data_IF_807719890496
#
_entry.id   IF_807719890496
#
_cell.length_a   1.000
_cell.length_b   1.000
_cell.length_c   1.000
_cell.angle_alpha   90.00
_cell.angle_beta   90.00
_cell.angle_gamma   90.00
#
_symmetry.space_group_name_H-M   'P 1'
#
loop_
_entity.id
_entity.type
_entity.pdbx_description
1 polymer ?
#
# COMPACT_ATOMS: atom_id res chain seq x y z
N UNK A 1 -3.26 -19.44 24.79
CA UNK A 1 -3.55 -19.05 23.83
C UNK A 1 -3.10 -18.63 22.48
N UNK A 2 -1.72 -19.07 22.79
CA UNK A 2 -0.78 -18.21 21.88
C UNK A 2 0.26 -19.21 20.85
N UNK A 3 -0.23 -20.88 20.84
CA UNK A 3 0.51 -21.54 20.03
C UNK A 3 0.17 -21.43 19.17
N UNK A 4 -0.79 -20.43 18.05
CA UNK A 4 -1.66 -20.93 16.98
C UNK A 4 -1.16 -20.52 15.10
N UNK A 5 0.38 -19.84 15.67
CA UNK A 5 0.87 -19.18 14.08
C UNK A 5 2.79 -19.49 14.42
N UNK A 6 3.16 -20.46 15.25
CA UNK A 6 3.98 -21.06 14.92
C UNK A 6 5.10 -21.96 14.36
N UNK A 7 3.51 -22.27 13.56
CA UNK A 7 4.15 -23.24 12.49
C UNK A 7 5.32 -22.80 11.20
N UNK A 8 6.27 -23.12 11.29
CA UNK A 8 7.61 -22.10 10.22
C UNK A 8 6.88 -22.01 9.07
N UNK A 9 7.19 -21.12 8.91
CA UNK A 9 6.51 -19.89 7.85
C UNK A 9 8.13 -20.10 6.94
N UNK A 10 8.51 -21.52 6.49
CA UNK A 10 9.45 -21.67 6.02
C UNK A 10 9.21 -20.90 4.34
N UNK A 11 9.24 -19.65 3.98
CA UNK A 11 9.71 -19.40 2.85
C UNK A 11 10.96 -19.14 2.59
N UNK A 12 11.13 -19.87 0.98
CA UNK A 12 12.39 -19.78 1.03
C UNK A 12 12.71 -18.64 -0.31
N UNK A 13 13.77 -18.08 0.26
CA UNK A 13 14.16 -16.89 -0.55
C UNK A 13 14.44 -17.27 -1.73
N UNK A 14 13.51 -16.62 -2.92
CA UNK A 14 13.60 -16.92 -4.31
C UNK A 14 15.16 -16.19 -5.05
N UNK A 15 15.45 -17.24 -5.88
CA UNK A 15 17.08 -16.88 -6.38
C UNK A 15 17.04 -15.95 -7.61
N UNK A 16 15.53 -15.60 -7.68
CA UNK A 16 15.09 -14.21 -8.70
C UNK A 16 16.16 -13.22 -8.12
N UNK A 17 16.82 -12.49 -9.44
CA UNK A 17 17.71 -11.20 -9.01
C UNK A 17 17.08 -10.29 -8.53
N UNK A 18 17.58 -9.58 -7.27
CA UNK A 18 17.16 -8.40 -6.45
C UNK A 18 16.34 -7.37 -7.87
N UNK A 19 15.56 -6.97 -7.84
CA UNK A 19 15.39 -5.57 -8.48
C UNK A 19 15.35 -4.21 -8.04
N UNK A 20 16.08 -4.14 -8.57
CA UNK A 20 16.67 -2.50 -8.01
C UNK A 20 15.96 -1.58 -9.12
N UNK A 21 14.90 -1.01 -8.46
CA UNK A 21 14.22 0.27 -8.98
C UNK A 21 14.86 1.73 -9.01
N UNK A 22 15.89 2.28 -9.97
CA UNK A 22 16.23 3.41 -10.14
C UNK A 22 14.99 3.97 -10.42
N UNK A 23 14.84 5.85 -9.61
CA UNK A 23 13.73 6.46 -9.81
C UNK A 23 12.99 7.12 -8.48
N UNK A 24 12.10 5.87 -8.10
CA UNK A 24 12.19 6.20 -6.52
C UNK A 24 13.45 6.90 -5.69
N UNK A 25 12.20 7.84 -4.28
CA UNK A 25 13.33 8.49 -3.71
C UNK A 25 14.42 7.55 -2.60
N UNK A 26 14.80 6.68 -3.49
CA UNK A 26 15.73 6.04 -2.63
C UNK A 26 16.34 4.40 -3.62
N UNK A 27 17.00 4.00 -3.17
CA UNK A 27 17.81 2.44 -3.60
C UNK A 27 15.91 1.56 -3.10
N UNK A 28 15.42 1.19 -3.93
CA UNK A 28 14.63 -0.04 -3.33
C UNK A 28 15.32 -1.60 -3.67
N UNK A 29 15.30 -2.56 -3.03
CA UNK A 29 15.66 -3.94 -2.95
C UNK A 29 14.31 -4.77 -2.79
N UNK A 30 14.09 -5.36 -3.78
CA UNK A 30 13.46 -6.30 -3.33
C UNK A 30 13.55 -7.33 -3.17
N UNK A 31 13.16 -8.24 -2.08
CA UNK A 31 13.70 -9.63 -2.12
C UNK A 31 12.10 -9.89 -2.54
N UNK A 32 12.24 -11.38 -3.26
CA UNK A 32 11.40 -12.10 -3.07
C UNK A 32 11.27 -14.10 -2.07
N UNK A 33 9.78 -14.10 -1.48
CA UNK A 33 10.20 -14.84 -0.45
C UNK A 33 8.46 -15.81 -1.44
N UNK A 34 8.62 -16.99 -1.46
CA UNK A 34 8.20 -17.99 -1.99
C UNK A 34 7.71 -19.35 -1.30
N UNK A 35 6.41 -19.42 -1.22
CA UNK A 35 6.09 -20.92 -0.65
C UNK A 35 4.63 -21.53 -1.21
N UNK A 36 4.89 -22.38 -1.51
CA UNK A 36 3.45 -23.21 -3.03
C UNK A 36 3.17 -21.58 -3.88
N UNK A 37 1.93 -21.16 -4.03
CA UNK A 37 1.22 -20.49 -5.02
C UNK A 37 1.77 -18.99 -3.93
N UNK A 38 1.94 -18.88 -3.40
CA UNK A 38 2.27 -17.69 -1.84
C UNK A 38 3.38 -16.80 -2.07
N UNK A 39 3.20 -15.53 -2.68
CA UNK A 39 4.98 -15.00 -2.51
C UNK A 39 4.70 -13.72 -1.23
N UNK A 40 6.30 -13.58 -1.13
CA UNK A 40 5.85 -12.22 -0.50
C UNK A 40 7.17 -11.54 -1.10
N UNK A 41 6.80 -10.37 -0.61
CA UNK A 41 8.09 -9.01 -1.33
C UNK A 41 8.64 -8.08 -0.14
N UNK A 42 9.59 -8.57 0.41
CA UNK A 42 9.99 -7.88 1.11
C UNK A 42 10.61 -6.31 0.28
N UNK A 43 10.35 -5.21 0.97
CA UNK A 43 10.91 -4.03 0.18
C UNK A 43 11.77 -3.20 1.11
N UNK A 44 13.00 -3.36 0.84
CA UNK A 44 13.96 -3.03 1.51
C UNK A 44 14.24 -1.66 0.71
N UNK A 45 13.94 -0.14 1.71
CA UNK A 45 14.27 1.11 1.09
C UNK A 45 15.54 1.58 2.03
N UNK A 46 16.52 2.44 1.74
CA UNK A 46 17.66 3.12 2.16
C UNK A 46 16.76 4.53 2.85
N UNK A 47 16.01 4.68 2.48
CA UNK A 47 15.09 5.88 2.91
C UNK A 47 15.00 5.89 4.31
N UNK A 48 14.00 7.18 5.31
CA UNK A 48 13.32 6.89 6.45
C UNK A 48 12.14 7.00 6.65
N UNK A 49 11.30 6.73 5.48
CA UNK A 49 10.28 6.21 4.96
C UNK A 49 10.16 5.17 4.11
N UNK A 50 9.81 3.33 4.32
CA UNK A 50 9.66 3.06 3.62
C UNK A 50 7.88 2.89 2.72
N UNK A 51 7.24 3.18 3.61
CA UNK A 51 5.89 3.17 2.87
C UNK A 51 5.68 4.16 1.88
N UNK A 52 6.36 5.50 1.54
CA UNK A 52 6.51 6.19 0.73
C UNK A 52 6.80 5.71 -0.81
N UNK A 53 7.30 5.17 -0.65
CA UNK A 53 7.35 4.19 -2.23
C UNK A 53 6.28 3.11 -2.64
N UNK A 54 5.81 2.78 -1.25
CA UNK A 54 4.84 1.67 -1.52
C UNK A 54 3.19 2.33 -2.36
N UNK A 55 3.24 3.75 -1.96
CA UNK A 55 1.86 4.32 -2.47
C UNK A 55 2.54 4.78 -3.84
N UNK A 56 3.56 4.54 -4.71
CA UNK A 56 3.94 4.61 -5.90
C UNK A 56 3.97 3.42 -6.49
N UNK A 57 3.39 2.12 -6.40
CA UNK A 57 3.08 1.35 -6.85
C UNK A 57 2.04 1.50 -8.01
N UNK A 58 2.19 0.56 -9.14
CA UNK A 58 1.41 0.71 -10.55
C UNK A 58 -0.08 -0.09 -9.96
N UNK A 59 -0.74 -0.41 -8.70
CA UNK A 59 -1.87 -0.43 -8.78
C UNK A 59 -1.89 -0.51 -6.63
N UNK A 60 -3.33 0.01 -6.99
CA UNK A 60 -4.10 0.09 -5.57
C UNK A 60 -3.53 -1.41 -4.44
N UNK A 61 -3.92 -2.12 -5.52
CA UNK A 61 -3.58 -3.62 -4.88
C UNK A 61 -2.02 -3.98 -3.56
N UNK A 62 -1.03 -3.37 -4.71
CA UNK A 62 0.14 -3.29 -4.28
C UNK A 62 0.48 -2.00 -3.58
N UNK A 63 -0.65 -1.47 -2.85
CA UNK A 63 -0.28 -0.57 -1.71
C UNK A 63 -1.09 -0.63 -0.40
N UNK A 64 -1.25 -2.36 -0.65
CA UNK A 64 -1.63 -2.87 1.26
C UNK A 64 -0.19 -2.94 1.67
N UNK A 65 0.42 -3.41 2.81
CA UNK A 65 1.31 -3.93 3.33
C UNK A 65 1.08 -3.98 4.76
N UNK A 66 2.05 -4.68 5.45
CA UNK A 66 2.74 -5.38 6.69
C UNK A 66 3.70 -4.72 7.33
N UNK A 67 3.98 -4.14 8.18
CA UNK A 67 5.13 -3.66 9.11
C UNK A 67 5.22 -4.37 10.10
N UNK A 68 6.21 -4.37 11.36
CA UNK A 68 6.06 -4.55 12.87
C UNK A 68 5.00 -4.13 13.46
N UNK A 69 4.40 -3.26 12.92
CA UNK A 69 3.07 -2.42 13.48
C UNK A 69 2.14 -3.45 13.74
N UNK A 70 1.92 -3.73 12.55
CA UNK A 70 0.95 -4.30 12.10
C UNK A 70 0.39 -4.35 9.86
N UNK A 71 -0.60 -4.26 9.66
CA UNK A 71 -1.21 -4.62 8.94
C UNK A 71 -2.01 -3.44 8.20
N UNK A 72 -1.58 -2.34 7.15
CA UNK A 72 -2.33 -1.26 6.47
C UNK A 72 -2.74 -1.97 4.81
N UNK A 73 -3.87 -1.16 5.03
CA UNK A 73 -4.42 -1.10 3.78
C UNK A 73 -5.20 0.26 3.22
N UNK A 74 -4.60 0.56 2.52
CA UNK A 74 -5.10 1.97 1.65
C UNK A 74 -6.56 2.07 1.05
N UNK A 75 -7.01 0.87 0.39
CA UNK A 75 -7.92 0.68 -0.13
C UNK A 75 -8.74 -0.07 0.35
N UNK A 76 -9.44 -0.41 1.84
CA UNK A 76 -10.13 -1.54 2.15
C UNK A 76 -11.49 -2.05 1.42
N UNK A 77 -12.31 -1.43 0.99
CA UNK A 77 -13.18 -1.43 0.32
C UNK A 77 -12.99 -2.28 -1.15
N UNK A 78 -11.63 -1.86 -2.15
CA UNK A 78 -11.30 -2.26 -3.15
C UNK A 78 -10.85 -3.63 -3.32
N UNK A 79 -9.67 -4.05 -1.78
CA UNK A 79 -9.10 -5.11 -1.65
C UNK A 79 -9.88 -6.15 -1.28
N UNK A 80 -10.86 -5.81 -0.56
CA UNK A 80 -11.98 -6.82 0.02
C UNK A 80 -12.90 -7.29 -0.96
N UNK A 81 -13.15 -6.04 -2.17
CA UNK A 81 -14.03 -6.80 -2.92
C UNK A 81 -13.20 -7.47 -4.08
N UNK A 82 -12.03 -7.64 -4.59
CA UNK A 82 -11.26 -8.51 -5.43
C UNK A 82 -11.15 -7.25 -6.61
N UNK A 83 -11.32 -5.69 -5.94
CA UNK A 83 -11.13 -4.56 -7.23
C UNK A 83 -9.86 -3.51 -7.04
N UNK A 84 -9.11 -3.82 -7.79
CA UNK A 84 -8.12 -2.42 -7.93
C UNK A 84 -8.21 -1.47 -9.27
N UNK A 85 -7.48 -0.63 -8.94
CA UNK A 85 -6.99 0.37 -9.52
C UNK A 85 -5.67 0.95 -10.12
N UNK A 86 -5.15 0.61 -11.58
CA UNK A 86 -4.51 1.42 -11.69
C UNK A 86 -3.90 2.57 -11.74
N UNK A 87 -2.77 3.11 -10.66
CA UNK A 87 -1.99 4.19 -10.34
C UNK A 87 -1.69 4.82 -11.56
N UNK A 88 -2.41 5.69 -11.86
CA UNK A 88 -2.37 6.53 -13.89
C UNK A 88 -0.69 7.32 -13.70
N UNK A 89 -0.26 7.32 -12.53
CA UNK A 89 0.83 7.98 -12.69
C UNK A 89 1.95 7.40 -12.35
N UNK A 90 2.21 6.04 -11.99
CA UNK A 90 2.99 5.20 -11.85
C UNK A 90 3.18 4.45 -13.42
N UNK A 91 2.18 4.74 -14.48
CA UNK A 91 1.65 4.39 -15.81
C UNK A 91 2.87 4.90 -16.49
N UNK A 92 3.85 4.54 -17.09
CA UNK A 92 4.63 5.18 -18.21
C UNK A 92 4.10 4.64 -19.94
N UNK A 93 2.95 5.29 -20.45
CA UNK A 93 2.99 4.92 -21.65
C UNK A 93 3.78 4.46 -22.73
N UNK A 94 4.70 5.06 -22.40
CA UNK A 94 5.97 4.91 -23.85
C UNK A 94 6.48 3.20 -23.27
N UNK A 95 6.17 2.52 -21.95
CA UNK A 95 6.99 1.11 -21.61
C UNK A 95 6.07 0.68 -20.99
N UNK A 96 4.70 0.81 -21.06
CA UNK A 96 3.27 -0.03 -20.00
C UNK A 96 3.29 -1.26 -20.58
N UNK A 97 3.73 -1.63 -21.92
CA UNK A 97 3.04 -2.84 -22.11
C UNK A 97 3.42 -4.05 -22.08
N UNK A 98 4.65 -3.92 -21.59
CA UNK A 98 4.87 -5.95 -20.67
C UNK A 98 4.51 -5.59 -19.25
N UNK A 99 5.09 -4.83 -18.67
CA UNK A 99 4.51 -4.78 -17.15
C UNK A 99 3.45 -4.62 -16.58
N UNK A 100 2.59 -3.80 -17.06
CA UNK A 100 0.99 -3.51 -17.02
C UNK A 100 0.26 -5.19 -17.49
N UNK A 101 0.24 -5.47 -18.45
CA UNK A 101 0.25 -6.99 -18.88
C UNK A 101 0.82 -8.22 -18.23
N UNK A 102 1.76 -8.02 -17.20
CA UNK A 102 2.02 -9.02 -16.61
C UNK A 102 1.64 -8.91 -15.13
N UNK A 103 0.78 -7.71 -14.99
CA UNK A 103 0.44 -7.45 -13.42
C UNK A 103 -1.25 -7.49 -13.91
N UNK A 104 -1.92 -6.98 -14.72
CA UNK A 104 -2.90 -7.52 -15.07
C UNK A 104 -3.35 -9.00 -14.77
N UNK A 105 -2.45 -10.13 -15.58
CA UNK A 105 -2.49 -11.38 -15.57
C UNK A 105 -2.41 -11.69 -14.30
N UNK A 106 -1.28 -10.90 -13.83
CA UNK A 106 -1.14 -11.95 -11.78
C UNK A 106 -2.23 -11.49 -11.68
N UNK A 107 -2.99 -9.82 -11.55
CA UNK A 107 -4.46 -10.03 -10.71
C UNK A 107 -5.67 -10.52 -10.91
N UNK A 108 -5.70 -10.77 -12.45
CA UNK A 108 -6.88 -11.49 -12.90
C UNK A 108 -6.96 -13.21 -12.28
N UNK A 109 -5.45 -13.95 -12.52
CA UNK A 109 -5.40 -14.49 -11.58
C UNK A 109 -5.94 -15.32 -10.22
N UNK A 110 -5.90 -13.76 -9.88
CA UNK A 110 -6.41 -13.74 -7.91
C UNK A 110 -7.62 -13.74 -8.40
N UNK A 111 -8.08 -13.53 -9.32
CA UNK A 111 -9.85 -13.30 -9.21
C UNK A 111 -10.00 -11.73 -9.05
N UNK A 112 -9.09 -10.91 -8.92
CA UNK A 112 -8.98 -9.41 -9.02
C UNK A 112 -9.83 -9.15 -10.90
N UNK A 113 -10.40 -7.82 -10.28
CA UNK A 113 -11.17 -6.84 -11.24
C UNK A 113 -10.46 -6.04 -11.27
N UNK A 114 -9.39 -5.63 -12.28
CA UNK A 114 -8.24 -4.57 -12.60
C UNK A 114 -8.95 -3.19 -13.16
N UNK A 115 -9.32 -2.17 -13.34
CA UNK A 115 -9.88 -1.10 -13.73
C UNK A 115 -8.32 -0.11 -13.69
N UNK A 116 -8.65 0.44 -15.36
CA UNK A 116 -7.82 1.55 -15.57
C UNK A 116 -8.38 2.62 -15.28
N UNK A 117 -9.79 2.78 -15.29
CA UNK A 117 -10.69 4.02 -14.72
C UNK A 117 -11.22 4.27 -13.71
N UNK A 118 -11.18 5.07 -13.38
CA UNK A 118 -12.37 4.82 -11.92
C UNK A 118 -13.83 4.91 -12.38
N UNK A 119 -14.48 5.70 -13.60
CA UNK A 119 -15.15 5.52 -14.02
C UNK A 119 -15.91 4.03 -14.70
N UNK A 120 -15.10 3.22 -14.81
CA UNK A 120 -15.36 1.77 -15.74
C UNK A 120 -16.06 1.16 -14.15
N UNK A 121 -16.19 1.83 -13.19
CA UNK A 121 -17.32 0.89 -12.35
C UNK A 121 -18.11 2.09 -11.83
N UNK A 122 -19.72 1.31 -12.09
CA UNK A 122 -20.82 2.14 -11.91
C UNK A 122 -21.03 2.44 -10.41
N UNK A 123 -20.38 1.73 -9.68
CA UNK A 123 -20.20 2.45 -7.67
C UNK A 123 -19.31 3.95 -7.98
N UNK A 124 -18.76 4.25 -8.56
CA UNK A 124 -17.65 5.80 -8.86
C UNK A 124 -17.83 6.42 -9.80
N UNK A 125 -19.05 5.59 -10.93
CA UNK A 125 -19.32 6.81 -11.64
C UNK A 125 -19.18 8.19 -11.65
N UNK A 126 -20.54 8.57 -10.75
CA UNK A 126 -20.84 9.96 -10.26
C UNK A 126 -19.65 10.39 -9.29
N UNK A 127 -19.07 10.33 -8.97
CA UNK A 127 -17.73 10.96 -8.05
C UNK A 127 -17.23 11.86 -8.00
N UNK A 128 -17.63 12.52 -6.83
CA UNK A 128 -16.79 14.23 -6.80
C UNK A 128 -15.46 14.23 -6.85
N UNK A 129 -14.66 14.53 -7.83
CA UNK A 129 -13.50 14.55 -8.49
C UNK A 129 -12.66 15.19 -7.24
N UNK A 130 -11.47 14.76 -6.44
CA UNK A 130 -10.86 15.72 -5.69
C UNK A 130 -11.23 15.42 -4.06
N UNK A 131 -12.35 15.31 -4.01
CA UNK A 131 -13.00 14.91 -3.10
C UNK A 131 -13.56 13.56 -2.48
N UNK A 132 -14.11 12.19 -3.28
CA UNK A 132 -14.14 10.83 -3.41
C UNK A 132 -12.85 10.28 -3.07
N UNK A 133 -12.82 9.19 -1.90
CA UNK A 133 -12.01 8.82 -1.31
C UNK A 133 -11.23 7.68 -2.10
N UNK A 134 -11.71 7.38 -3.63
CA UNK A 134 -11.62 6.66 -4.56
C UNK A 134 -10.85 7.16 -5.45
N UNK A 135 -11.26 8.69 -5.87
CA UNK A 135 -10.80 9.69 -6.74
C UNK A 135 -9.33 9.61 -6.70
N UNK A 136 -8.61 9.52 -7.92
CA UNK A 136 -7.14 9.62 -7.94
C UNK A 136 -6.65 10.84 -7.45
N UNK A 137 -7.40 11.94 -8.26
CA UNK A 137 -6.77 13.02 -7.68
C UNK A 137 -7.50 13.18 -6.31
N UNK A 138 -8.30 12.69 -5.62
CA UNK A 138 -8.17 12.93 -3.60
C UNK A 138 -6.63 12.51 -3.16
N UNK A 139 -6.48 13.76 -1.80
CA UNK A 139 -5.23 13.39 -1.40
C UNK A 139 -5.51 12.55 -0.10
N UNK A 140 -4.94 11.15 0.14
CA UNK A 140 -5.23 10.28 1.10
C UNK A 140 -3.94 10.97 1.62
N UNK A 141 -4.58 9.82 3.01
CA UNK A 141 -3.32 10.00 4.29
C UNK A 141 -3.55 8.54 4.83
N UNK A 142 -2.72 8.08 5.87
CA UNK A 142 -2.20 6.97 6.75
C UNK A 142 -3.26 7.08 7.79
N UNK A 143 -3.64 7.85 8.25
CA UNK A 143 -4.30 8.48 8.93
C UNK A 143 -5.94 8.84 8.52
N UNK A 144 -6.10 8.39 7.09
CA UNK A 144 -7.78 9.41 6.68
C UNK A 144 -8.67 7.88 6.85
N UNK A 145 -9.86 8.45 7.47
CA UNK A 145 -10.92 6.93 8.22
C UNK A 145 -11.13 6.18 6.84
N UNK A 146 -10.26 6.22 5.71
CA UNK A 146 -10.94 5.70 4.59
C UNK A 146 -9.48 4.64 4.31
N UNK A 147 -8.57 4.86 5.24
CA UNK A 147 -7.35 3.66 5.34
C UNK A 147 -7.89 2.48 6.51
N UNK A 148 -7.04 1.15 6.35
CA UNK A 148 -7.68 0.01 7.56
C UNK A 148 -6.57 -0.58 8.01
N UNK A 149 -6.14 -0.55 9.52
CA UNK A 149 -4.80 -0.57 9.77
C UNK A 149 -5.70 -1.67 11.05
N UNK A 150 -5.00 -2.44 10.92
CA UNK A 150 -5.11 -3.62 11.93
C UNK A 150 -3.23 -4.13 12.51
N UNK A 151 -3.30 -3.53 13.97
CA UNK A 151 -2.33 -3.67 14.77
C UNK A 151 -2.42 -4.76 15.09
N UNK A 152 -0.86 -5.69 15.12
CA UNK A 152 -0.22 -6.84 15.81
C UNK A 152 -0.14 -6.66 17.51
N UNK A 153 -0.77 -7.58 18.12
CA UNK A 153 -1.30 -7.53 19.42
C UNK A 153 -0.15 -7.48 20.61
N UNK A 154 1.49 -7.83 20.15
CA UNK A 154 2.41 -7.36 20.57
C UNK A 154 2.80 -6.11 20.67
N UNK A 155 2.00 -5.26 20.36
CA UNK A 155 1.69 -3.58 20.22
C UNK A 155 0.73 -2.45 21.26
N UNK A 156 -0.61 -3.44 21.17
CA UNK A 156 -1.10 -3.49 22.57
C UNK A 156 -1.26 -2.63 23.91
N UNK A 157 -0.54 -1.43 23.31
CA UNK A 157 -0.30 -0.17 24.77
C UNK A 157 -1.64 0.14 24.39
N UNK A 158 -2.92 0.55 25.19
CA UNK A 158 -4.21 0.80 25.33
C UNK A 158 -4.76 1.85 24.34
N UNK A 159 -3.83 2.83 23.82
CA UNK A 159 -3.80 3.75 22.94
C UNK A 159 -3.30 3.71 21.39
N UNK A 160 -3.80 2.68 21.07
CA UNK A 160 -3.19 2.13 19.37
C UNK A 160 -4.59 2.30 18.47
N UNK A 161 -4.72 3.50 18.19
CA UNK A 161 -4.95 3.84 17.01
C UNK A 161 -4.52 3.88 15.81
N UNK A 162 -4.69 4.52 14.70
CA UNK A 162 -3.70 5.01 13.92
C UNK A 162 -2.41 5.91 14.25
N UNK A 163 -3.03 6.62 15.16
CA UNK A 163 -1.47 6.62 16.27
C UNK A 163 0.15 6.03 16.50
N UNK A 164 -0.23 4.53 15.92
CA UNK A 164 1.41 4.01 15.93
C UNK A 164 2.06 4.73 15.02
N UNK A 165 1.31 5.10 13.66
CA UNK A 165 2.29 5.86 13.08
C UNK A 165 2.24 7.53 13.38
N UNK A 166 1.35 8.23 14.03
CA UNK A 166 1.63 9.63 14.17
C UNK A 166 3.18 10.35 14.97
N UNK A 167 3.96 9.40 14.90
CA UNK A 167 5.46 10.04 15.46
C UNK A 167 6.80 9.93 14.71
N UNK A 168 6.53 9.19 13.26
CA UNK A 168 7.22 8.67 12.59
C UNK A 168 7.50 9.22 11.34
N UNK A 169 6.65 9.31 10.82
CA UNK A 169 6.33 9.41 9.34
C UNK A 169 4.72 9.47 9.10
N UNK A 170 4.20 10.27 8.28
CA UNK A 170 3.12 10.07 7.48
C UNK A 170 3.43 10.19 6.14
N UNK A 171 2.36 9.57 5.14
CA UNK A 171 2.30 9.30 4.25
C UNK A 171 0.91 9.85 3.54
N UNK A 172 1.45 11.03 3.21
CA UNK A 172 0.46 11.99 2.02
C UNK A 172 0.29 11.83 0.76
N UNK A 173 -0.83 10.50 -0.20
CA UNK A 173 -0.59 10.34 -1.37
C UNK A 173 -1.62 10.90 -2.46
N UNK A 174 -1.44 11.04 -3.17
CA UNK A 174 -3.44 10.89 -4.48
C UNK A 174 -2.36 9.89 -5.57
N UNK A 175 -3.09 9.34 -6.31
CA UNK A 175 -2.73 8.31 -7.70
C UNK A 175 -2.57 9.25 -8.82
N UNK A 176 -2.92 10.50 -8.71
CA UNK A 176 -2.77 11.41 -9.77
C UNK A 176 -3.29 11.15 -10.85
N UNK A 177 -2.84 11.46 -12.07
CA UNK A 177 -3.67 11.51 -13.64
C UNK A 177 -4.37 12.32 -14.12
N UNK A 178 -5.03 12.26 -15.25
CA UNK A 178 -6.18 13.18 -15.62
C UNK A 178 -7.04 12.94 -14.68
N UNK A 179 -8.11 14.14 -14.84
CA UNK A 179 -8.99 14.39 -14.32
C UNK A 179 -10.21 13.79 -14.41
N UNK A 180 -11.11 13.29 -13.94
CA UNK A 180 -12.08 12.06 -13.97
C UNK A 180 -13.11 12.46 -15.25
N UNK A 181 -14.02 13.59 -15.08
CA UNK A 181 -14.62 13.96 -16.61
C UNK A 181 -13.77 13.82 -17.48
N UNK A 182 -12.55 13.87 -17.95
CA UNK A 182 -12.04 13.49 -19.39
C UNK A 182 -11.95 15.15 -19.67
N UNK A 183 -12.02 16.09 -19.09
CA UNK A 183 -11.39 17.68 -19.48
C UNK A 183 -10.44 17.93 -18.06
N UNK A 184 -9.15 18.57 -18.76
CA UNK A 184 -7.97 19.25 -17.73
C UNK A 184 -6.97 18.88 -17.72
N UNK A 185 -6.16 19.32 -16.87
CA UNK A 185 -4.70 19.53 -16.79
C UNK A 185 -4.08 17.52 -16.21
N UNK A 186 -3.25 16.95 -16.77
CA UNK A 186 -2.63 16.16 -15.94
C UNK A 186 -2.20 16.46 -14.26
N UNK A 187 -2.67 15.94 -13.54
CA UNK A 187 -2.08 16.01 -12.13
C UNK A 187 -0.90 14.86 -12.18
N UNK A 188 0.12 15.21 -11.44
CA UNK A 188 0.85 14.14 -11.14
C UNK A 188 1.13 13.40 -10.06
N UNK A 189 1.78 12.43 -9.94
CA UNK A 189 2.02 11.43 -8.51
C UNK A 189 2.18 12.23 -7.27
N UNK A 190 1.05 12.47 -5.97
CA UNK A 190 2.02 13.32 -5.13
C UNK A 190 1.95 11.87 -4.06
N UNK A 191 3.23 12.42 -3.37
CA UNK A 191 3.51 11.52 -2.28
C UNK A 191 4.39 11.72 -2.02
N UNK A 192 4.03 12.14 -0.44
CA UNK A 192 4.64 13.34 0.26
C UNK A 192 4.97 12.25 1.80
N UNK A 193 6.44 12.45 2.33
CA UNK A 193 6.40 11.89 3.41
C UNK A 193 6.26 13.17 4.46
N UNK A 194 5.97 13.20 5.52
CA UNK A 194 5.49 14.23 6.49
C UNK A 194 5.79 13.99 7.47
N UNK A 195 7.05 14.73 8.05
CA UNK A 195 6.71 14.51 9.91
C UNK A 195 5.80 14.55 10.39
N UNK A 196 5.49 14.03 11.20
CA UNK A 196 4.18 14.34 12.20
C UNK A 196 4.66 14.41 13.41
N UNK A 197 4.59 15.93 13.23
CA UNK A 197 5.02 16.64 14.60
C UNK A 197 3.96 16.26 15.72
N UNK A 198 4.22 15.86 17.24
CA UNK A 198 3.60 15.77 18.19
C UNK A 198 3.69 17.30 18.82
N UNK A 199 2.55 17.93 18.73
CA UNK A 199 2.94 18.93 19.83
C UNK A 199 2.76 18.56 21.23
N UNK A 200 4.07 18.56 21.75
CA UNK A 200 4.26 18.55 23.51
C UNK A 200 4.38 19.91 23.84
N UNK A 201 3.68 20.91 24.42
CA UNK A 201 4.12 22.19 25.17
C UNK A 201 4.26 23.54 24.44
N UNK A 202 3.37 22.87 23.27
CA UNK A 202 4.18 24.16 21.99
C UNK A 202 5.68 24.28 21.55
N UNK A 203 5.86 22.96 21.26
CA UNK A 203 7.20 22.53 20.41
C UNK A 203 7.13 21.68 19.88
N UNK A 204 7.42 21.90 18.76
CA UNK A 204 7.51 20.46 17.26
C UNK A 204 9.35 19.96 17.06
N UNK A 205 9.23 18.81 17.82
CA UNK A 205 10.53 18.19 17.31
C UNK A 205 10.63 17.00 16.48
N UNK A 206 11.52 17.27 15.65
CA UNK A 206 11.17 15.61 14.60
C UNK A 206 12.08 14.62 15.42
N UNK A 207 11.41 13.16 15.07
CA UNK A 207 11.88 12.23 15.83
C UNK A 207 12.78 11.66 15.28
N UNK A 208 13.68 11.64 15.27
CA UNK A 208 14.95 10.21 14.40
C UNK A 208 15.23 9.24 14.99
N UNK A 209 15.20 8.03 14.09
CA UNK A 209 15.23 6.96 13.91
C UNK A 209 15.33 5.65 12.91
N UNK A 210 15.92 4.96 13.17
CA UNK A 210 16.52 3.84 12.32
C UNK A 210 16.06 2.73 11.68
N UNK A 211 16.61 2.43 10.28
CA UNK A 211 16.32 1.56 9.58
C UNK A 211 14.66 0.32 10.11
N UNK A 212 14.05 0.11 9.05
CA UNK A 212 12.68 -0.86 9.35
C UNK A 212 12.77 -1.42 7.91
N UNK A 213 12.62 -2.91 8.67
CA UNK A 213 12.27 -4.19 7.77
C UNK A 213 10.49 -4.32 7.15
N UNK A 214 10.11 -4.33 6.11
CA UNK A 214 9.03 -4.43 5.74
C UNK A 214 8.39 -5.14 5.30
N UNK A 215 7.22 -6.00 4.90
CA UNK A 215 6.78 -7.45 4.28
C UNK A 215 5.60 -6.90 3.11
N UNK A 216 5.42 -6.56 2.28
CA UNK A 216 4.65 -7.49 1.24
C UNK A 216 4.22 -8.38 1.32
N UNK A 217 2.58 -8.81 1.27
CA UNK A 217 1.93 -9.91 1.00
C UNK A 217 1.43 -9.85 0.14
N UNK A 218 1.79 -10.99 -1.22
CA UNK A 218 0.87 -11.13 -2.31
C UNK A 218 -0.59 -11.68 -2.22
N UNK A 219 -0.76 -12.60 -0.84
CA UNK A 219 -2.39 -13.45 -1.44
C UNK A 219 -3.14 -12.59 -0.44
N UNK A 220 -4.12 -12.82 -0.42
CA UNK A 220 -5.54 -12.20 -0.27
C UNK A 220 -6.16 -13.66 0.67
N UNK A 221 -6.35 -14.96 0.59
CA UNK A 221 -6.50 -15.77 0.86
C UNK A 221 -6.17 -15.74 2.56
N UNK A 222 -4.99 -15.65 2.89
CA UNK A 222 -4.64 -15.13 4.08
C UNK A 222 -5.32 -14.75 5.08
N UNK A 223 -6.05 -13.51 4.36
CA UNK A 223 -6.78 -12.01 5.15
C UNK A 223 -8.11 -13.29 5.30
N UNK A 224 -8.85 -13.57 4.75
CA UNK A 224 -10.24 -14.33 5.32
C UNK A 224 -9.96 -15.60 6.27
N UNK A 225 -8.62 -16.43 6.69
CA UNK A 225 -8.56 -16.74 7.32
C UNK A 225 -8.35 -16.54 9.02
N UNK A 226 -7.77 -15.35 9.01
CA UNK A 226 -7.65 -14.31 10.02
C UNK A 226 -8.90 -13.95 10.40
N UNK A 227 -9.86 -13.99 9.99
CA UNK A 227 -11.02 -12.68 10.67
C UNK A 227 -12.48 -13.78 10.45
N UNK A 228 -12.12 -15.50 10.33
CA UNK A 228 -12.91 -16.48 10.93
C UNK A 228 -12.66 -17.39 11.92
N UNK A 229 -12.15 -16.22 12.56
CA UNK A 229 -11.99 -16.86 14.52
C UNK A 229 -13.85 -16.55 14.57
N UNK A 230 -14.43 -17.95 15.21
CA UNK A 230 -15.67 -18.29 15.78
C UNK A 230 -16.11 -17.23 16.72
N UNK A 231 -17.30 -16.97 16.51
CA UNK A 231 -17.60 -16.44 17.56
C UNK A 231 -18.37 -17.92 18.64
#
# INVERSE_FOLDING_TARGET
MADLITTDLEFAESTEPITEYPGYAGFVRVRTFKKSEHTIFLVVVADENAATIIFNFYSTMDMNFISGYGLFCAYPELTLNKLSYVNPAARDPSNDGHQFKRLNAKLRHRGFIHYIHLHEHDKWRDHLCGESKYCPLTLRSMHDQESLFIPFASTSTESAGPAMYDGVHSVIWALGGPPCSGEGLYHGLVTLSVPVYQAQHGQYTPLKFSRQLRIVLDDVTMWQQSTSVKQ
#
